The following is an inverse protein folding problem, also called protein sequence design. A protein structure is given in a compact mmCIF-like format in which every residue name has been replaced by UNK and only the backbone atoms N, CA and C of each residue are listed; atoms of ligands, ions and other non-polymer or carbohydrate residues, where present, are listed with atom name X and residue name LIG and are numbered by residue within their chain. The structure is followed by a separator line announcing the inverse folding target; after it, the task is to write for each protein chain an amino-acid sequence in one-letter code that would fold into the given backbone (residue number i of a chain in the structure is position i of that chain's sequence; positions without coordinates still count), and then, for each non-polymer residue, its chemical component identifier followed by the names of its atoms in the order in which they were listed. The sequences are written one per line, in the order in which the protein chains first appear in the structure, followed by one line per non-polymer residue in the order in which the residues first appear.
data_IF_986094821086
#
_entry.id   IF_986094821086
#
_cell.length_a   1.000
_cell.length_b   1.000
_cell.length_c   1.000
_cell.angle_alpha   90.00
_cell.angle_beta   90.00
_cell.angle_gamma   90.00
#
_symmetry.space_group_name_H-M   'P 1'
#
loop_
_entity.id
_entity.type
_entity.pdbx_description
1 polymer ?
#
# COMPACT_ATOMS: atom_id res chain seq x y z
N UNK A 1 8.98 15.96 21.21
CA UNK A 1 7.09 15.20 21.43
C UNK A 1 7.21 14.36 22.73
N UNK A 2 8.10 13.67 23.04
CA UNK A 2 7.96 13.12 24.53
C UNK A 2 7.97 14.17 25.74
N UNK A 3 8.46 14.96 25.41
CA UNK A 3 8.99 16.29 26.21
C UNK A 3 7.59 16.96 26.36
N UNK A 4 6.81 17.57 25.15
CA UNK A 4 5.70 18.32 25.06
C UNK A 4 4.88 17.61 25.57
N UNK A 5 4.08 16.47 25.70
CA UNK A 5 3.55 15.72 26.25
C UNK A 5 3.49 15.88 27.91
N UNK A 6 4.70 15.82 28.51
CA UNK A 6 5.01 15.56 29.82
C UNK A 6 4.78 17.23 30.30
N UNK A 7 5.25 18.37 29.62
CA UNK A 7 4.78 19.91 30.20
C UNK A 7 3.37 20.76 30.19
N UNK A 8 2.53 20.06 29.11
CA UNK A 8 1.38 20.14 28.85
C UNK A 8 0.35 19.65 28.93
N UNK A 9 0.07 18.37 29.14
CA UNK A 9 -0.95 17.03 29.64
C UNK A 9 -1.86 16.90 28.70
N UNK A 10 -1.55 17.20 27.25
CA UNK A 10 -2.19 17.47 26.09
C UNK A 10 -2.59 15.96 25.90
N UNK A 11 -1.82 14.77 26.53
CA UNK A 11 -2.11 13.61 26.30
C UNK A 11 -1.95 12.34 27.16
N UNK A 12 -2.92 11.51 26.98
CA UNK A 12 -3.35 10.40 28.31
C UNK A 12 -2.51 9.84 29.13
N UNK A 13 -0.64 10.29 28.18
CA UNK A 13 0.32 9.54 29.17
C UNK A 13 1.19 10.62 29.91
N UNK A 14 0.66 12.03 29.69
CA UNK A 14 0.85 13.28 30.24
C UNK A 14 -0.31 13.59 31.41
N UNK A 15 -1.31 12.93 31.07
CA UNK A 15 -2.33 13.06 32.42
C UNK A 15 -2.20 12.22 33.61
N UNK A 16 -1.18 11.02 33.72
CA UNK A 16 -0.64 10.26 34.14
C UNK A 16 -1.68 9.07 34.40
N UNK A 17 -2.62 8.84 33.18
CA UNK A 17 -3.77 7.88 33.86
C UNK A 17 -3.46 6.51 33.63
N UNK A 18 -4.00 5.89 34.36
CA UNK A 18 -3.60 4.63 34.69
C UNK A 18 -4.27 3.67 32.76
N UNK A 19 -3.70 2.73 32.57
CA UNK A 19 -4.41 2.40 31.31
C UNK A 19 -5.24 1.37 32.04
N UNK A 20 -6.66 1.75 31.35
CA UNK A 20 -7.56 1.29 31.32
C UNK A 20 -7.33 -0.60 31.29
N UNK A 21 -7.94 -1.41 32.10
CA UNK A 21 -8.15 -2.36 32.20
C UNK A 21 -8.65 -2.84 30.99
N UNK A 22 -9.67 -2.40 30.65
CA UNK A 22 -10.95 -2.49 29.60
C UNK A 22 -10.72 -1.43 28.86
N UNK A 23 -9.96 -1.54 27.57
CA UNK A 23 -9.72 -0.71 26.44
C UNK A 23 -10.81 -0.72 25.49
N UNK A 24 -11.10 0.35 24.78
CA UNK A 24 -12.35 0.23 24.44
C UNK A 24 -11.53 -0.22 22.77
N UNK A 25 -12.50 -1.23 22.03
CA UNK A 25 -12.03 -1.94 20.84
C UNK A 25 -10.75 -1.13 19.46
N UNK A 26 -9.72 -1.71 19.12
CA UNK A 26 -8.70 -0.85 18.40
C UNK A 26 -9.91 -1.16 17.10
N UNK A 27 -10.34 -0.28 16.37
CA UNK A 27 -11.17 -0.28 15.32
C UNK A 27 -9.85 -0.07 13.86
N UNK A 28 -8.72 0.68 13.96
CA UNK A 28 -8.13 0.72 13.31
C UNK A 28 -7.15 -0.89 13.03
N UNK A 29 -6.71 -1.13 13.97
CA UNK A 29 -6.33 -2.81 13.79
C UNK A 29 -7.27 -4.06 13.76
N UNK A 30 -8.76 -3.83 13.93
CA UNK A 30 -10.00 -4.70 13.12
C UNK A 30 -9.74 -4.42 12.03
N UNK A 31 -9.88 -2.99 11.21
CA UNK A 31 -9.90 -2.74 9.59
C UNK A 31 -8.58 -3.54 8.78
N UNK A 32 -7.40 -3.11 9.66
CA UNK A 32 -6.19 -3.68 9.47
C UNK A 32 -6.19 -5.04 8.89
N UNK A 33 -6.91 -6.04 10.04
CA UNK A 33 -7.06 -7.72 9.93
C UNK A 33 -8.02 -8.13 8.72
N UNK A 34 -9.06 -7.03 8.39
CA UNK A 34 -10.13 -7.06 7.54
C UNK A 34 -9.46 -6.69 6.04
N UNK A 35 -8.39 -6.09 6.35
CA UNK A 35 -7.98 -5.69 4.72
C UNK A 35 -7.01 -6.70 3.94
N UNK A 36 -6.35 -7.41 4.60
CA UNK A 36 -4.90 -7.61 4.46
C UNK A 36 -4.58 -9.26 4.78
N UNK A 37 -5.94 -9.39 6.01
CA UNK A 37 -6.13 -11.14 6.44
C UNK A 37 -6.34 -12.06 5.26
N UNK A 38 -5.69 -12.89 4.43
CA UNK A 38 -6.03 -13.46 3.54
C UNK A 38 -4.98 -14.09 2.96
N UNK A 39 -5.07 -15.57 3.05
CA UNK A 39 -4.67 -17.07 2.73
C UNK A 39 -4.39 -16.93 0.98
N UNK A 40 -3.09 -16.57 0.83
CA UNK A 40 -2.67 -16.47 -1.19
C UNK A 40 -2.52 -18.16 -1.05
N UNK A 41 -2.71 -18.09 -2.68
CA UNK A 41 -2.21 -19.41 -2.96
C UNK A 41 -0.98 -20.25 -2.56
N UNK A 42 -1.15 -21.52 -2.34
CA UNK A 42 0.48 -22.19 -3.00
C UNK A 42 0.63 -22.69 -3.80
N UNK A 43 1.91 -22.69 -3.71
CA UNK A 43 3.22 -22.62 -4.98
C UNK A 43 2.25 -23.61 -6.20
N UNK A 44 1.80 -25.14 -5.42
CA UNK A 44 0.80 -25.87 -6.29
C UNK A 44 -0.36 -25.46 -7.28
N UNK A 45 -1.10 -24.39 -6.20
CA UNK A 45 -2.34 -23.58 -6.72
C UNK A 45 -1.86 -22.24 -7.63
N UNK A 46 -0.89 -22.00 -7.80
CA UNK A 46 -0.53 -20.89 -8.13
C UNK A 46 0.28 -21.17 -9.86
N UNK A 47 -1.10 -21.83 -10.54
CA UNK A 47 -0.50 -22.20 -11.95
C UNK A 47 0.07 -21.24 -13.16
N UNK A 48 -0.16 -19.96 -12.66
CA UNK A 48 0.25 -18.42 -13.21
C UNK A 48 1.40 -17.68 -13.38
N UNK A 49 1.77 -18.06 -12.12
CA UNK A 49 2.92 -17.78 -11.33
C UNK A 49 2.47 -16.50 -9.78
N UNK A 50 3.76 -15.31 -9.91
CA UNK A 50 3.36 -14.63 -8.81
C UNK A 50 3.22 -13.57 -8.75
N UNK A 51 2.61 -12.60 -7.96
CA UNK A 51 2.32 -11.13 -8.48
C UNK A 51 2.65 -10.36 -7.14
N UNK A 52 3.56 -9.43 -7.29
CA UNK A 52 3.56 -8.89 -5.97
C UNK A 52 2.76 -6.96 -5.84
N UNK A 53 2.17 -7.25 -5.06
CA UNK A 53 1.30 -6.04 -4.38
C UNK A 53 1.82 -5.14 -3.44
N UNK A 54 2.28 -3.74 -3.63
CA UNK A 54 2.86 -3.07 -2.52
C UNK A 54 1.47 -2.37 -1.49
N UNK A 55 2.20 -2.69 -0.44
CA UNK A 55 0.96 -1.98 0.62
C UNK A 55 1.55 -0.79 0.70
N UNK A 56 0.72 0.26 0.02
CA UNK A 56 0.98 1.51 -0.31
C UNK A 56 -0.28 2.75 -0.71
N UNK A 57 -0.45 3.25 -0.37
CA UNK A 57 -1.41 4.65 -1.23
C UNK A 57 -2.85 3.96 -0.83
N UNK A 58 -3.49 4.30 -2.02
CA UNK A 58 -5.05 3.57 -2.14
C UNK A 58 -4.89 2.38 -2.77
N UNK A 59 -3.61 1.38 -2.71
CA UNK A 59 -3.86 0.35 -2.41
C UNK A 59 -4.04 -0.66 -0.94
N UNK A 60 -4.00 0.15 0.02
CA UNK A 60 -4.96 -0.20 1.29
C UNK A 60 -5.90 -0.55 1.29
N UNK A 61 -6.67 0.21 0.26
CA UNK A 61 -8.47 -0.21 0.44
C UNK A 61 -8.51 -0.75 -0.76
N UNK A 62 -8.03 -1.05 -1.66
CA UNK A 62 -8.13 -1.72 -2.89
C UNK A 62 -7.77 -3.22 -2.67
N UNK A 63 -6.92 -3.34 -1.79
CA UNK A 63 -6.33 -4.77 -2.07
C UNK A 63 -7.15 -5.80 -1.65
N UNK A 64 -8.39 -5.87 -0.90
CA UNK A 64 -8.97 -6.99 -0.98
C UNK A 64 -9.91 -7.44 -2.34
N UNK A 65 -9.94 -6.23 -3.01
CA UNK A 65 -10.62 -6.20 -4.57
C UNK A 65 -9.11 -7.11 -5.22
N UNK A 66 -8.32 -6.48 -5.76
CA UNK A 66 -6.86 -7.35 -6.40
C UNK A 66 -6.57 -8.53 -5.85
N UNK A 67 -6.23 -8.94 -4.22
CA UNK A 67 -6.59 -10.03 -3.84
C UNK A 67 -7.07 -10.82 -4.53
N UNK A 68 -8.43 -10.73 -4.21
CA UNK A 68 -9.17 -11.83 -5.42
C UNK A 68 -9.46 -11.88 -6.74
N UNK A 69 -8.98 -10.62 -7.19
CA UNK A 69 -8.87 -10.83 -8.56
C UNK A 69 -8.03 -11.34 -9.15
N UNK A 70 -6.72 -11.72 -8.48
CA UNK A 70 -5.26 -12.31 -8.96
C UNK A 70 -5.55 -13.39 -8.32
N UNK A 71 -6.10 -13.50 -7.33
CA UNK A 71 -6.31 -15.05 -7.17
C UNK A 71 -7.34 -15.83 -8.10
N UNK A 72 -8.36 -15.28 -8.56
CA UNK A 72 -9.25 -15.74 -8.86
C UNK A 72 -8.34 -16.32 -10.86
N UNK A 73 -7.57 -15.61 -10.71
CA UNK A 73 -6.49 -15.55 -12.06
C UNK A 73 -6.10 -16.70 -11.84
N UNK A 74 -5.74 -17.27 -11.03
CA UNK A 74 -4.23 -18.45 -10.86
C UNK A 74 -3.29 -17.67 -9.99
N UNK A 75 -2.94 -16.69 -9.29
CA UNK A 75 -1.40 -15.72 -9.26
C UNK A 75 -1.82 -16.10 -8.08
N UNK A 76 -0.54 -16.23 -7.06
CA UNK A 76 -0.15 -16.37 -5.59
C UNK A 76 0.20 -14.86 -5.62
N UNK A 77 -0.42 -13.96 -4.55
CA UNK A 77 -0.76 -12.24 -4.17
C UNK A 77 1.03 -12.79 -3.21
N UNK A 78 1.65 -12.19 -3.55
CA UNK A 78 2.82 -11.33 -2.38
C UNK A 78 2.62 -10.28 -2.27
N UNK A 79 2.20 -9.93 -0.56
CA UNK A 79 1.95 -8.36 -0.35
C UNK A 79 3.64 -8.06 0.46
N UNK A 80 3.71 -6.79 -0.18
CA UNK A 80 4.51 -6.46 0.79
C UNK A 80 4.50 -6.18 2.45
N UNK A 81 5.25 -6.13 3.36
CA UNK A 81 5.35 -5.78 4.81
C UNK A 81 4.77 -4.45 4.98
N UNK A 82 4.52 -4.38 5.96
CA UNK A 82 3.86 -3.04 7.20
C UNK A 82 4.91 -2.06 6.58
N UNK A 83 5.25 -0.59 6.55
CA UNK A 83 5.74 0.32 6.40
C UNK A 83 6.70 0.66 7.67
N UNK A 84 7.78 0.28 7.93
CA UNK A 84 8.75 0.39 8.86
C UNK A 84 9.69 1.12 8.98
N UNK A 85 10.26 1.61 9.51
CA UNK A 85 11.55 2.78 8.95
C UNK A 85 12.99 1.82 8.22
N UNK A 86 12.78 0.56 8.50
CA UNK A 86 14.06 -0.12 7.56
C UNK A 86 13.17 -0.23 5.84
N UNK A 87 12.24 -0.59 6.03
CA UNK A 87 11.24 -0.18 4.57
C UNK A 87 11.46 0.98 4.18
N UNK A 88 11.59 1.96 4.53
CA UNK A 88 12.05 3.60 4.25
C UNK A 88 13.09 3.68 3.55
N UNK A 89 13.94 3.19 4.26
CA UNK A 89 15.79 3.40 4.16
C UNK A 89 15.85 1.86 2.55
N UNK A 90 15.55 1.20 2.69
CA UNK A 90 15.61 0.01 1.28
C UNK A 90 15.57 0.93 0.11
N UNK A 91 14.47 1.91 0.36
CA UNK A 91 13.94 2.49 -1.13
C UNK A 91 14.64 4.21 -1.39
N UNK A 92 15.31 4.41 -0.57
CA UNK A 92 15.56 5.71 -0.11
C UNK A 92 16.80 6.31 -1.31
N UNK A 93 17.34 5.83 -1.80
CA UNK A 93 18.11 5.71 -3.15
C UNK A 93 17.52 6.09 -4.35
N UNK A 94 16.48 5.69 -4.50
CA UNK A 94 15.59 5.70 -5.54
C UNK A 94 14.13 7.23 -5.73
N UNK A 95 14.48 7.57 -4.19
CA UNK A 95 13.44 8.84 -4.23
C UNK A 95 13.46 9.78 -5.00
N UNK A 96 12.96 10.36 -5.78
CA UNK A 96 13.62 11.57 -6.85
C UNK A 96 13.80 12.68 -6.21
N UNK A 97 13.08 13.16 -5.19
CA UNK A 97 12.43 14.15 -4.76
C UNK A 97 12.28 14.55 -3.20
N UNK A 98 12.83 15.13 -2.18
CA UNK A 98 12.84 15.40 -0.83
C UNK A 98 10.73 15.86 -0.53
N UNK A 99 10.64 17.02 -1.36
CA UNK A 99 9.55 17.61 -0.81
C UNK A 99 8.17 16.60 -1.15
N UNK A 100 8.25 15.40 -1.82
CA UNK A 100 7.01 14.53 -2.46
C UNK A 100 6.67 13.81 -0.60
N UNK A 101 5.23 13.73 -0.95
CA UNK A 101 5.13 13.48 1.00
C UNK A 101 5.33 12.26 1.73
N UNK A 102 5.63 12.18 2.80
CA UNK A 102 5.96 10.40 3.24
C UNK A 102 5.52 9.34 2.68
N UNK A 103 4.22 9.10 2.60
CA UNK A 103 3.59 8.09 2.21
C UNK A 103 4.03 7.65 0.61
N UNK A 104 4.27 8.80 -0.10
CA UNK A 104 4.93 8.15 -1.14
C UNK A 104 6.36 7.70 -0.94
N UNK A 105 7.07 8.54 -0.41
CA UNK A 105 8.27 7.85 -0.13
C UNK A 105 8.62 6.84 0.12
N UNK A 106 7.71 5.86 0.42
CA UNK A 106 7.80 4.77 1.41
C UNK A 106 7.43 3.67 0.27
N UNK A 107 6.59 3.96 -0.56
CA UNK A 107 6.56 3.31 -2.01
C UNK A 107 7.47 2.67 -2.56
N UNK A 108 8.55 3.55 -2.28
CA UNK A 108 10.44 2.63 -3.13
C UNK A 108 10.43 1.87 -2.31
N UNK A 109 10.25 1.63 -1.01
CA UNK A 109 10.81 0.13 -0.43
C UNK A 109 9.97 -0.61 -0.14
N UNK A 110 8.78 -0.23 -0.75
CA UNK A 110 7.48 -1.43 -0.53
C UNK A 110 8.16 -2.19 -2.27
N UNK A 111 8.35 -1.17 -3.04
CA UNK A 111 8.80 -1.72 -4.16
C UNK A 111 9.56 -3.06 -4.30
N UNK A 112 11.85 -2.15 -3.53
CA UNK A 112 12.40 -3.28 -3.59
C UNK A 112 12.23 -4.21 -3.15
N UNK A 113 11.36 -4.20 -1.62
CA UNK A 113 11.02 -5.22 -1.48
C UNK A 113 10.12 -6.83 -1.80
N UNK A 114 9.35 -5.76 -2.85
CA UNK A 114 8.53 -6.98 -3.79
C UNK A 114 9.70 -7.56 -4.43
N UNK A 115 10.78 -6.81 -5.85
CA UNK A 115 11.91 -6.99 -6.24
C UNK A 115 12.88 -8.33 -5.52
N UNK A 116 12.97 -7.86 -4.08
CA UNK A 116 13.88 -9.06 -3.42
C UNK A 116 13.42 -10.26 -3.34
N UNK A 117 12.13 -10.45 -3.11
CA UNK A 117 10.85 -11.39 -2.94
C UNK A 117 10.92 -12.50 -4.09
N UNK A 118 11.69 -11.62 -4.91
CA UNK A 118 11.53 -12.71 -6.98
C UNK A 118 9.70 -12.68 -7.30
N UNK A 119 9.85 -11.48 -7.41
CA UNK A 119 8.14 -11.62 -8.17
C UNK A 119 8.17 -12.19 -9.15
N UNK A 120 7.18 -12.52 -10.27
CA UNK A 120 7.05 -12.51 -11.76
C UNK A 120 6.79 -10.69 -12.29
N UNK A 121 6.29 -10.10 -11.93
CA UNK A 121 5.49 -9.15 -11.51
C UNK A 121 4.91 -7.88 -10.83
N UNK A 122 5.15 -7.04 -11.08
CA UNK A 122 4.59 -6.16 -9.49
C UNK A 122 3.18 -5.23 -10.29
N UNK A 123 2.38 -5.85 -9.47
CA UNK A 123 0.86 -4.28 -10.18
C UNK A 123 1.02 -3.59 -8.98
N UNK A 124 0.95 -1.72 -10.06
CA UNK A 124 0.83 -1.06 -8.90
C UNK A 124 0.00 -0.11 -10.15
N UNK A 125 -1.41 -0.08 -10.00
CA UNK A 125 -1.77 0.67 -10.93
C UNK A 125 -2.06 2.35 -10.47
N UNK A 126 -2.06 3.13 -11.59
CA UNK A 126 -2.52 4.63 -10.97
C UNK A 126 -3.81 4.96 -11.26
N UNK A 127 -4.69 5.29 -9.86
CA UNK A 127 -6.32 5.28 -9.78
C UNK A 127 -6.55 6.71 -9.50
N UNK A 128 -6.97 7.47 -10.72
CA UNK A 128 -7.27 8.60 -10.70
C UNK A 128 -8.89 8.88 -9.92
N UNK A 129 -9.84 7.92 -10.14
CA UNK A 129 -10.65 8.09 -9.66
C UNK A 129 -11.27 6.66 -8.93
N UNK A 130 -12.03 7.03 -7.37
CA UNK A 130 -12.00 5.86 -7.14
C UNK A 130 -13.83 5.64 -6.57
N UNK A 131 -14.15 4.22 -6.42
CA UNK A 131 -15.66 3.53 -6.27
C UNK A 131 -16.45 4.64 -5.81
N UNK A 132 -17.60 5.73 -6.24
CA UNK A 132 -18.24 6.16 -5.18
C UNK A 132 -19.01 5.27 -4.73
N UNK A 133 -18.77 5.20 -3.02
CA UNK A 133 -18.84 4.33 -2.48
C UNK A 133 -20.74 5.33 -1.48
N UNK A 134 -20.39 6.48 -1.44
CA UNK A 134 -21.40 7.22 -1.20
C UNK A 134 -22.18 8.35 -1.64
N UNK A 135 -23.49 8.33 -2.32
CA UNK A 135 -24.35 9.21 -3.09
C UNK A 135 -24.01 10.73 -2.33
N UNK A 136 -23.57 11.06 -1.13
CA UNK A 136 -23.25 12.33 -0.34
C UNK A 136 -22.06 12.72 -0.68
N UNK A 137 -20.97 11.69 -0.99
CA UNK A 137 -19.54 12.10 -1.59
C UNK A 137 -19.56 13.27 -2.60
N UNK A 138 -18.88 14.60 -2.63
CA UNK A 138 -19.13 15.07 -3.45
C UNK A 138 -17.87 15.03 -4.55
N UNK A 139 -16.88 14.39 -4.11
CA UNK A 139 -15.85 13.81 -5.10
C UNK A 139 -14.84 12.58 -4.60
N UNK A 140 -14.67 11.95 -5.59
CA UNK A 140 -14.05 10.79 -5.28
C UNK A 140 -12.39 10.81 -6.46
N UNK A 141 -11.84 11.67 -6.50
CA UNK A 141 -10.43 12.09 -6.92
C UNK A 141 -9.57 11.78 -6.00
N UNK A 142 -8.68 11.03 -6.44
CA UNK A 142 -7.56 10.68 -5.88
C UNK A 142 -6.35 11.86 -5.71
N UNK A 143 -5.53 12.33 -4.60
CA UNK A 143 -4.54 13.11 -4.95
C UNK A 143 -3.60 12.92 -6.19
N UNK A 144 -2.88 14.38 -6.95
CA UNK A 144 -2.26 14.01 -7.79
C UNK A 144 -1.27 12.58 -7.43
N UNK A 145 -0.26 12.01 -6.21
CA UNK A 145 0.56 11.71 -5.92
C UNK A 145 -0.20 10.09 -6.06
N UNK A 146 -1.05 9.82 -5.70
CA UNK A 146 -2.23 8.26 -5.42
C UNK A 146 -2.17 8.26 -7.12
N UNK A 147 -2.71 9.27 -8.28
CA UNK A 147 -2.57 8.95 -9.55
C UNK A 147 -1.99 8.65 -10.29
N UNK A 148 -0.71 9.79 -10.06
CA UNK A 148 0.68 9.17 -11.11
C UNK A 148 1.91 8.94 -10.42
N UNK A 149 1.88 8.27 -9.12
CA UNK A 149 3.13 8.05 -8.74
C UNK A 149 3.34 6.50 -8.80
N UNK A 150 3.16 5.78 -10.27
CA UNK A 150 2.88 4.09 -10.34
C UNK A 150 4.27 4.91 -11.76
N UNK A 151 4.04 6.06 -12.15
CA UNK A 151 4.85 6.23 -13.32
C UNK A 151 6.23 6.87 -12.57
N UNK A 152 6.41 7.11 -11.57
CA UNK A 152 7.09 8.00 -10.86
C UNK A 152 8.25 6.82 -10.57
N UNK A 153 7.59 5.67 -9.74
CA UNK A 153 8.53 4.53 -9.79
C UNK A 153 9.00 3.90 -10.76
N UNK A 154 8.44 3.75 -12.00
CA UNK A 154 8.74 3.27 -13.23
C UNK A 154 9.90 3.39 -13.31
N UNK A 155 9.94 4.81 -13.70
CA UNK A 155 11.05 5.82 -14.36
C UNK A 155 12.49 5.46 -12.94
N UNK A 156 12.05 5.72 -11.69
CA UNK A 156 13.25 5.84 -11.07
C UNK A 156 14.00 4.79 -10.58
N UNK A 157 12.59 3.61 -10.27
CA UNK A 157 13.48 2.40 -9.62
C UNK A 157 14.66 1.96 -10.80
N UNK A 158 15.72 1.51 -10.72
CA UNK A 158 16.56 1.02 -11.53
C UNK A 158 16.27 -0.60 -11.42
N UNK A 159 16.63 -1.14 -10.41
CA UNK A 159 16.19 -2.45 -10.45
C UNK A 159 14.93 -3.00 -10.98
N UNK A 160 14.13 -2.33 -10.86
CA UNK A 160 13.15 -3.21 -12.03
C UNK A 160 13.62 -3.63 -13.59
N UNK A 161 14.52 -2.62 -14.64
CA UNK A 161 14.97 -2.80 -15.53
C UNK A 161 16.25 -3.76 -15.31
N UNK A 162 16.96 -3.82 -14.36
CA UNK A 162 17.87 -4.52 -14.00
C UNK A 162 17.83 -5.99 -13.81
N UNK A 163 16.94 -6.21 -13.24
CA UNK A 163 16.64 -7.74 -12.79
C UNK A 163 15.28 -8.14 -13.01
N UNK A 164 15.06 -7.64 -14.57
CA UNK A 164 13.74 -7.74 -15.65
C UNK A 164 12.51 -8.03 -14.78
N UNK A 165 12.34 -7.18 -13.92
CA UNK A 165 10.71 -7.29 -13.16
C UNK A 165 10.02 -6.89 -13.74
N UNK A 166 8.68 -7.42 -14.21
CA UNK A 166 7.86 -6.91 -15.38
C UNK A 166 7.07 -5.92 -14.16
N UNK A 167 6.77 -4.29 -14.87
CA UNK A 167 5.93 -3.61 -13.80
C UNK A 167 4.76 -3.13 -14.19
N UNK A 168 3.56 -3.40 -13.87
CA UNK A 168 1.78 -3.74 -14.39
C UNK A 168 1.68 -2.18 -13.86
N UNK A 169 1.66 -0.77 -14.38
CA UNK A 169 1.04 0.17 -14.08
C UNK A 169 0.24 1.14 -14.82
N UNK A 170 -1.12 0.11 -15.16
CA UNK A 170 -1.91 0.79 -15.75
C UNK A 170 -3.03 2.29 -15.65
N UNK A 171 -3.02 3.47 -16.43
CA UNK A 171 -3.82 3.87 -15.54
C UNK A 171 -5.29 2.91 -15.50
N UNK A 172 -6.27 3.79 -14.40
CA UNK A 172 -7.53 3.03 -14.19
C UNK A 172 -8.70 3.65 -13.57
N UNK A 173 -9.65 3.89 -13.91
CA UNK A 173 -10.78 4.32 -13.08
C UNK A 173 -11.51 3.70 -12.75
N UNK A 174 -11.68 3.51 -11.00
CA UNK A 174 -12.75 2.49 -10.89
C UNK A 174 -14.26 3.07 -10.69
N UNK A 175 -14.45 4.35 -11.09
CA UNK A 175 -15.97 4.75 -11.44
C UNK A 175 -17.43 3.74 -12.16
N UNK A 176 -16.34 3.26 -12.93
CA UNK A 176 -16.98 2.49 -13.88
C UNK A 176 -16.44 0.94 -14.00
N UNK A 177 -17.18 -0.24 -13.69
CA UNK A 177 -16.74 -1.25 -13.65
C UNK A 177 -16.21 -2.16 -14.87
N UNK A 178 -16.94 -1.63 -15.85
CA UNK A 178 -17.19 -2.15 -17.48
C UNK A 178 -15.79 -1.78 -17.61
N UNK A 179 -14.93 -0.85 -17.13
CA UNK A 179 -13.51 -0.17 -17.92
C UNK A 179 -12.41 -1.33 -17.37
N UNK A 180 -12.66 -1.84 -16.32
CA UNK A 180 -11.59 -2.25 -15.36
C UNK A 180 -11.65 -4.32 -15.87
#
# INVERSE_FOLDING_TARGET
QRQMCKETDRCERGLGKEKNENPAPNLYEYKRHRLFDYEPLTAEQATRGTVGIPRVLNMWEDYPFWFTFFTKLGYRVVLSPYSTKAIFEKGMESIPSESVCYPAKLVHGHIMYLIEQGVDFIFYPGIVYERRDSAAADNNYNCPIVASYNENIKNNVEDLKEKNIKFMNPFLSLDKIETI
#
